data_IF_893857553249
#
_entry.id   IF_893857553249
#
_cell.length_a   1.000
_cell.length_b   1.000
_cell.length_c   1.000
_cell.angle_alpha   90.00
_cell.angle_beta   90.00
_cell.angle_gamma   90.00
#
_symmetry.space_group_name_H-M   'P 1'
#
loop_
_entity.id
_entity.type
_entity.pdbx_description
1 polymer ?
#
# COMPACT_ATOMS: atom_id res chain seq x y z
N UNK A 1 -3.37 -12.12 -30.70
CA UNK A 1 -4.64 -11.28 -30.79
C UNK A 1 -4.85 -10.97 -29.11
N UNK A 2 -4.53 -9.61 -28.40
CA UNK A 2 -4.98 -9.29 -27.61
C UNK A 2 -6.91 -9.19 -27.18
N UNK A 3 -7.37 -9.83 -26.40
CA UNK A 3 -8.75 -9.81 -26.12
C UNK A 3 -8.69 -8.58 -25.49
N UNK A 4 -9.07 -7.64 -25.17
CA UNK A 4 -9.84 -6.26 -24.25
C UNK A 4 -10.85 -7.24 -23.33
N UNK A 5 -10.65 -7.45 -21.98
CA UNK A 5 -11.20 -7.78 -21.05
C UNK A 5 -12.03 -6.59 -20.63
N UNK A 6 -13.15 -5.65 -21.11
CA UNK A 6 -14.45 -4.98 -21.09
C UNK A 6 -13.99 -4.14 -19.37
N UNK A 7 -13.64 -3.21 -19.23
CA UNK A 7 -13.58 -2.74 -17.80
C UNK A 7 -14.85 -2.56 -17.80
N UNK A 8 -15.86 -3.62 -17.01
CA UNK A 8 -16.82 -3.05 -16.17
C UNK A 8 -16.70 -1.90 -14.79
N UNK A 9 -16.54 -0.69 -14.97
CA UNK A 9 -15.92 0.18 -13.41
C UNK A 9 -17.88 0.11 -13.03
N UNK A 10 -18.52 -0.90 -12.10
CA UNK A 10 -18.81 -0.94 -11.27
C UNK A 10 -17.97 -0.54 -10.11
N UNK A 11 -18.08 1.16 -9.55
CA UNK A 11 -17.14 1.57 -8.19
C UNK A 11 -17.65 0.35 -7.35
N UNK A 12 -16.38 -0.21 -7.12
CA UNK A 12 -16.28 -1.34 -5.92
C UNK A 12 -16.53 -0.30 -4.53
N UNK A 13 -17.37 -0.69 -3.43
CA UNK A 13 -17.05 -0.67 -2.46
C UNK A 13 -15.94 -0.71 -1.91
N UNK A 14 -15.84 0.21 -0.42
CA UNK A 14 -15.02 0.32 0.37
C UNK A 14 -14.24 -1.47 0.69
N UNK A 15 -15.02 -1.81 1.36
CA UNK A 15 -15.18 -3.45 1.80
C UNK A 15 -14.16 -4.20 0.50
N UNK A 16 -14.97 -4.14 -0.28
CA UNK A 16 -13.95 -4.78 -1.78
C UNK A 16 -12.79 -4.02 -2.26
N UNK A 17 -12.59 -3.22 -1.96
CA UNK A 17 -11.07 -2.72 -2.36
C UNK A 17 -9.92 -2.85 -0.88
N UNK A 18 -10.60 -3.32 0.03
CA UNK A 18 -9.79 -3.06 1.08
C UNK A 18 -9.70 -4.76 1.17
N UNK A 19 -10.64 -5.85 0.70
CA UNK A 19 -10.82 -7.29 0.42
C UNK A 19 -9.48 -7.56 -0.88
N UNK A 20 -9.67 -6.54 -1.66
CA UNK A 20 -8.58 -6.82 -2.66
C UNK A 20 -7.55 -6.33 -2.23
N UNK A 21 -6.89 -5.58 -1.95
CA UNK A 21 -5.97 -4.67 -1.72
C UNK A 21 -4.83 -5.84 -0.72
N UNK A 22 -5.58 -6.44 0.04
CA UNK A 22 -5.51 -7.83 0.96
C UNK A 22 -4.90 -8.87 0.29
N UNK A 23 -5.66 -8.92 -0.46
CA UNK A 23 -5.25 -10.11 -1.45
C UNK A 23 -3.90 -10.32 -2.23
N UNK A 24 -4.36 -9.27 -2.46
CA UNK A 24 -2.82 -8.88 -3.89
C UNK A 24 -1.83 -8.87 -3.09
N UNK A 25 -1.33 -8.22 -1.53
CA UNK A 25 -0.58 -7.76 -0.73
C UNK A 25 -0.18 -9.59 0.02
N UNK A 26 -0.71 -9.60 0.33
CA UNK A 26 -0.34 -11.30 0.69
C UNK A 26 0.18 -12.34 -0.50
N UNK A 27 -0.66 -12.21 -1.76
CA UNK A 27 -0.01 -12.64 -3.18
C UNK A 27 1.29 -12.29 -3.27
N UNK A 28 1.71 -11.44 -3.07
CA UNK A 28 2.86 -10.31 -3.38
C UNK A 28 4.14 -11.29 -2.50
N UNK A 29 3.63 -10.89 -1.33
CA UNK A 29 4.45 -10.81 -0.10
C UNK A 29 5.15 -12.62 -0.10
N UNK A 30 4.08 -13.31 -0.33
CA UNK A 30 4.22 -14.81 -0.19
C UNK A 30 5.11 -15.67 -1.38
N UNK A 31 4.92 -14.56 -2.61
CA UNK A 31 5.72 -15.36 -3.77
C UNK A 31 7.18 -14.80 -3.65
N UNK A 32 7.18 -13.41 -2.95
CA UNK A 32 8.25 -12.63 -2.64
C UNK A 32 9.63 -13.31 -2.00
N UNK A 33 8.43 -13.59 -0.39
CA UNK A 33 9.64 -14.32 0.56
C UNK A 33 10.37 -15.35 -0.09
N UNK A 34 10.41 -15.95 -1.35
CA UNK A 34 10.74 -17.03 -1.50
C UNK A 34 11.99 -16.64 -2.68
N UNK A 35 11.79 -15.58 -3.16
CA UNK A 35 13.03 -15.33 -4.48
C UNK A 35 13.46 -13.70 -4.53
N UNK A 36 12.97 -13.03 -3.42
CA UNK A 36 14.19 -12.03 -2.81
C UNK A 36 13.87 -11.11 -1.57
N UNK A 37 14.72 -10.40 -1.07
CA UNK A 37 14.39 -9.77 0.44
C UNK A 37 14.05 -8.52 0.60
N UNK A 38 13.97 -8.05 -0.47
CA UNK A 38 13.01 -6.48 -0.63
C UNK A 38 11.59 -6.53 -1.70
N UNK A 39 11.06 -5.83 -1.57
CA UNK A 39 9.84 -5.54 -2.31
C UNK A 39 9.63 -4.16 -2.44
N UNK A 40 9.41 -4.10 -3.68
CA UNK A 40 8.64 -2.22 -3.58
C UNK A 40 6.98 -2.43 -4.15
N UNK A 41 5.63 -1.38 -3.63
CA UNK A 41 4.76 -1.63 -4.34
C UNK A 41 4.57 -0.57 -4.40
N UNK A 42 4.07 0.04 -5.07
CA UNK A 42 3.92 1.68 -5.61
C UNK A 42 2.16 1.39 -6.36
N UNK A 43 1.79 2.28 -5.16
CA UNK A 43 -0.14 2.04 -4.68
C UNK A 43 -0.32 3.42 -5.09
N UNK A 44 -1.84 3.72 -4.90
CA UNK A 44 -2.70 5.11 -4.73
C UNK A 44 -2.59 4.63 -3.17
N UNK A 45 -3.10 5.80 -2.66
CA UNK A 45 -3.85 6.17 -0.97
C UNK A 45 -4.60 5.08 -0.43
N UNK A 46 -5.80 5.27 -0.99
CA UNK A 46 -6.71 4.30 0.29
C UNK A 46 -6.23 2.56 -0.07
N UNK A 47 -5.21 1.87 -0.57
CA UNK A 47 -4.60 0.91 -0.45
C UNK A 47 -3.26 1.10 0.13
N UNK A 48 -2.65 1.95 0.47
CA UNK A 48 -2.01 2.53 1.21
C UNK A 48 -2.06 2.51 2.41
N UNK A 49 -3.42 3.22 2.79
CA UNK A 49 -3.40 3.09 4.89
C UNK A 49 -4.53 2.09 4.56
N UNK A 50 -5.02 1.06 4.16
CA UNK A 50 -5.32 -0.40 4.15
C UNK A 50 -4.30 -1.23 4.57
N UNK A 51 -3.07 -1.30 3.46
CA UNK A 51 -2.08 -1.83 3.46
C UNK A 51 -1.35 -1.88 5.00
N UNK A 52 -1.02 -0.46 5.40
CA UNK A 52 -0.65 0.28 6.73
C UNK A 52 -1.35 -0.45 8.03
N UNK A 53 -2.80 -0.21 7.99
CA UNK A 53 -3.26 -0.70 9.38
C UNK A 53 -3.41 -3.00 8.82
N UNK A 54 -3.53 -3.34 7.45
CA UNK A 54 -3.41 -4.94 7.88
C UNK A 54 -1.99 -5.11 8.34
N UNK A 55 -1.03 -4.42 7.80
CA UNK A 55 0.29 -4.81 8.08
C UNK A 55 0.61 -4.69 9.84
N UNK A 56 0.34 -3.53 10.26
CA UNK A 56 0.28 -3.50 11.89
C UNK A 56 -0.68 -2.47 12.03
N UNK A 57 -1.77 -3.30 12.52
CA UNK A 57 -3.15 -2.87 13.26
C UNK A 57 -2.62 -1.51 14.84
N UNK A 58 -1.91 -2.03 15.36
CA UNK A 58 -1.40 -1.12 16.60
C UNK A 58 -0.81 0.25 16.08
N UNK A 59 0.48 -0.12 15.32
CA UNK A 59 1.35 1.32 15.14
C UNK A 59 1.10 1.63 13.77
N UNK A 60 -0.13 1.16 12.85
CA UNK A 60 -0.74 2.49 12.05
C UNK A 60 -1.06 3.58 12.75
N UNK A 61 -0.79 4.69 12.27
CA UNK A 61 -1.14 5.98 12.31
C UNK A 61 -2.65 6.89 11.41
N UNK A 62 -3.59 7.28 11.66
CA UNK A 62 -4.30 8.02 10.87
C UNK A 62 -3.50 9.12 10.49
N UNK A 63 -2.61 9.27 9.66
CA UNK A 63 -1.38 10.15 9.19
C UNK A 63 -2.03 9.95 7.70
N UNK A 64 -1.82 11.58 7.56
CA UNK A 64 -2.25 11.59 6.15
C UNK A 64 -1.08 11.32 4.80
N UNK A 65 -1.65 10.80 4.19
CA UNK A 65 -0.42 10.09 2.87
C UNK A 65 -0.27 11.04 1.85
N UNK A 66 1.20 11.41 1.44
CA UNK A 66 1.05 12.51 0.54
C UNK A 66 1.31 11.76 -0.35
N UNK A 67 1.21 12.40 -1.78
CA UNK A 67 1.90 12.06 -2.89
C UNK A 67 3.60 11.91 -2.58
N UNK A 68 3.66 10.30 -3.43
CA UNK A 68 5.25 9.65 -3.13
C UNK A 68 5.20 10.05 -2.32
N UNK A 69 4.71 9.93 -0.99
CA UNK A 69 5.51 9.38 0.39
C UNK A 69 5.77 7.70 0.58
N UNK A 70 6.68 7.35 1.84
CA UNK A 70 7.42 6.00 1.37
C UNK A 70 6.75 5.88 2.64
N UNK A 71 5.91 4.09 2.97
CA UNK A 71 5.89 3.40 4.16
C UNK A 71 6.73 2.41 3.66
N UNK A 72 7.67 1.86 4.97
CA UNK A 72 8.40 0.75 5.02
C UNK A 72 8.27 -0.24 5.83
N UNK A 73 7.85 -1.40 5.97
CA UNK A 73 7.73 -3.00 6.68
C UNK A 73 8.52 -3.15 6.62
N UNK A 74 8.84 -4.63 8.07
CA UNK A 74 10.16 -5.23 8.24
C UNK A 74 9.23 -6.63 8.48
N UNK A 75 9.60 -7.62 8.31
CA UNK A 75 9.09 -8.84 8.94
C UNK A 75 9.89 -9.59 10.22
N UNK A 76 9.60 -9.06 10.99
CA UNK A 76 10.80 -9.38 12.21
C UNK A 76 9.83 -10.59 13.21
N UNK A 77 10.68 -11.82 13.44
CA UNK A 77 9.77 -12.94 14.44
C UNK A 77 8.59 -12.79 13.97
N UNK A 78 8.10 -13.25 12.59
CA UNK A 78 7.50 -13.81 11.75
C UNK A 78 6.40 -12.79 11.77
N UNK A 79 6.87 -11.55 12.45
CA UNK A 79 5.29 -10.97 12.16
C UNK A 79 5.91 -9.31 11.58
N UNK A 80 4.94 -9.13 10.60
CA UNK A 80 5.19 -7.59 10.05
C UNK A 80 5.01 -6.20 11.19
N UNK A 81 6.16 -5.31 11.13
CA UNK A 81 5.71 -4.14 11.72
C UNK A 81 6.49 -2.98 10.41
N UNK A 82 5.54 -1.95 10.88
CA UNK A 82 5.82 -0.60 10.46
C UNK A 82 6.98 0.05 11.20
N UNK A 83 8.07 0.33 10.54
CA UNK A 83 9.51 1.32 10.67
C UNK A 83 9.23 2.42 10.45
N UNK A 84 8.74 2.74 8.61
CA UNK A 84 8.45 4.21 8.37
C UNK A 84 7.11 4.19 7.82
N UNK A 85 6.27 5.02 7.59
CA UNK A 85 5.22 5.43 7.58
C UNK A 85 4.95 6.43 6.87
N UNK A 86 4.45 6.90 5.48
CA UNK A 86 4.87 8.38 4.84
C UNK A 86 5.45 9.05 4.96
N UNK A 87 6.49 8.78 5.16
CA UNK A 87 7.90 9.64 5.10
C UNK A 87 7.91 10.18 3.24
N UNK A 88 8.33 11.81 3.58
CA UNK A 88 8.17 12.86 2.53
C UNK A 88 9.52 13.23 2.82
N UNK A 89 9.73 12.89 3.66
CA UNK A 89 11.63 13.68 3.87
C UNK A 89 12.52 13.56 3.05
N UNK A 90 11.78 12.64 1.83
CA UNK A 90 13.12 12.74 0.82
C UNK A 90 12.72 13.63 -0.92
N UNK A 91 11.33 14.01 -0.71
CA UNK A 91 11.00 15.06 -1.25
C UNK A 91 11.07 16.46 -1.18
N UNK A 92 12.02 17.21 -2.37
CA UNK A 92 12.59 18.65 -2.12
C UNK A 92 11.20 19.70 -2.59
N UNK A 93 10.03 18.62 -3.49
CA UNK A 93 9.63 19.99 -3.81
C UNK A 93 8.18 19.94 -2.22
N UNK A 94 7.94 21.48 -2.15
CA UNK A 94 6.49 21.19 -1.24
C UNK A 94 5.39 20.69 -1.29
N UNK A 95 5.44 20.16 -0.21
CA UNK A 95 3.76 19.24 -0.37
C UNK A 95 2.49 19.79 -1.23
N UNK A 96 1.82 19.67 -1.91
CA UNK A 96 1.33 20.35 -2.93
C UNK A 96 -0.27 20.09 -2.17
N UNK A 97 -1.18 20.74 -1.43
CA UNK A 97 -2.16 21.29 -1.20
C UNK A 97 -2.75 20.00 -2.71
N UNK A 98 -4.12 19.70 -2.11
CA UNK A 98 -5.10 19.19 -2.85
C UNK A 98 -6.07 20.14 -2.94
N UNK A 99 -6.27 19.89 -4.23
CA UNK A 99 -7.52 21.02 -4.72
C UNK A 99 -8.78 19.66 -4.10
N UNK A 100 -9.39 20.59 -3.45
CA UNK A 100 -11.11 20.10 -3.13
C UNK A 100 -11.56 19.37 -4.81
#
# INVERSE_FOLDING_TARGET
KYQSIGLTTFPETEEQLYQRTNNVVQHVTKRARKTCRNICIVSHQDPVEYMAHEIDPRGAEDKFVSYCCLSKAVLKNKQHRLVLQHDDSHLTSPEIPRSS
#
